data_IF_761022252705
#
_entry.id   IF_761022252705
#
_cell.length_a   1.000
_cell.length_b   1.000
_cell.length_c   1.000
_cell.angle_alpha   90.00
_cell.angle_beta   90.00
_cell.angle_gamma   90.00
#
_symmetry.space_group_name_H-M   'P 1'
#
loop_
_entity.id
_entity.type
_entity.pdbx_description
1 polymer ?
#
# COMPACT_ATOMS: atom_id res chain seq x y z
N UNK A 1 22.31 40.05 -12.39
CA UNK A 1 21.08 39.33 -11.49
C UNK A 1 20.40 38.51 -12.90
N UNK A 2 20.28 37.11 -12.74
CA UNK A 2 19.62 36.13 -13.59
C UNK A 2 18.34 36.15 -13.10
N UNK A 3 16.96 37.15 -14.00
CA UNK A 3 15.82 36.43 -13.70
C UNK A 3 15.73 35.26 -14.37
N UNK A 4 16.00 33.81 -13.43
CA UNK A 4 15.17 32.67 -13.86
C UNK A 4 13.44 32.99 -13.51
N UNK A 5 12.92 32.88 -14.96
CA UNK A 5 11.32 32.95 -14.85
C UNK A 5 11.52 31.62 -16.27
N UNK A 6 11.92 30.52 -15.01
CA UNK A 6 11.12 28.97 -15.45
C UNK A 6 10.12 29.42 -14.72
N UNK A 7 8.95 28.71 -15.71
CA UNK A 7 7.31 29.56 -14.82
C UNK A 7 7.48 28.03 -13.94
N UNK A 8 6.70 28.65 -12.38
CA UNK A 8 6.90 28.12 -11.27
C UNK A 8 5.73 26.62 -11.78
N UNK A 9 6.73 25.82 -11.83
CA UNK A 9 5.61 24.31 -12.15
C UNK A 9 4.45 24.47 -11.62
N UNK A 10 3.08 24.42 -11.89
CA UNK A 10 2.33 24.44 -11.01
C UNK A 10 1.51 23.23 -10.02
N UNK A 11 2.29 23.12 -8.89
CA UNK A 11 1.80 22.21 -7.80
C UNK A 11 0.57 21.55 -8.28
N UNK A 12 0.11 19.96 -8.48
CA UNK A 12 -0.62 20.11 -8.97
C UNK A 12 -1.75 19.72 -7.34
N UNK A 13 -3.02 20.38 -7.80
CA UNK A 13 -4.05 20.48 -6.48
C UNK A 13 -5.47 20.15 -6.86
N UNK A 14 -5.89 19.30 -6.44
CA UNK A 14 -7.40 18.36 -6.58
C UNK A 14 -8.08 19.83 -6.26
N UNK A 15 -9.43 20.14 -7.14
CA UNK A 15 -10.12 21.30 -6.94
C UNK A 15 -11.49 20.68 -5.79
N UNK A 16 -11.40 19.76 -6.19
CA UNK A 16 -12.39 19.05 -4.76
C UNK A 16 -12.02 18.28 -4.23
N UNK A 17 -12.48 18.24 -2.25
CA UNK A 17 -12.17 17.49 -1.45
C UNK A 17 -13.30 16.67 -1.06
N UNK A 18 -12.99 15.41 -0.31
CA UNK A 18 -13.87 14.91 0.83
C UNK A 18 -13.40 15.25 2.38
N UNK A 19 -13.79 15.98 3.03
CA UNK A 19 -13.31 16.09 4.17
C UNK A 19 -14.36 15.20 5.56
N UNK A 20 -13.77 14.83 6.79
CA UNK A 20 -14.71 14.72 7.64
C UNK A 20 -16.34 15.09 8.09
N UNK A 21 -16.86 14.27 7.78
CA UNK A 21 -18.42 14.32 8.28
C UNK A 21 -18.48 14.64 10.09
N UNK A 22 -19.19 15.66 10.35
CA UNK A 22 -19.51 15.05 12.27
C UNK A 22 -20.16 14.00 12.74
N UNK A 23 -21.46 14.18 11.50
CA UNK A 23 -22.40 13.38 11.84
C UNK A 23 -21.72 11.74 12.09
N UNK A 24 -20.74 11.39 11.45
CA UNK A 24 -20.14 10.37 11.11
C UNK A 24 -18.75 9.78 12.29
N UNK A 25 -18.58 10.83 13.31
CA UNK A 25 -17.95 10.48 14.13
C UNK A 25 -17.73 9.58 15.56
N UNK A 26 -19.06 8.93 15.76
CA UNK A 26 -19.53 8.04 16.96
C UNK A 26 -18.43 6.47 16.18
N UNK A 27 -17.80 6.13 16.80
CA UNK A 27 -16.27 4.81 17.15
C UNK A 27 -16.87 4.10 16.79
N UNK A 28 -15.65 3.18 15.90
CA UNK A 28 -15.79 2.05 15.42
C UNK A 28 -16.93 1.81 14.00
N UNK A 29 -17.06 0.90 13.68
CA UNK A 29 -18.25 0.42 12.50
C UNK A 29 -20.09 0.69 12.75
N UNK A 30 -20.09 2.15 13.19
CA UNK A 30 -22.04 2.54 13.08
C UNK A 30 -22.43 2.27 11.94
N UNK A 31 -23.66 1.60 11.63
CA UNK A 31 -24.75 1.33 10.72
C UNK A 31 -24.17 2.83 9.72
N UNK A 32 -24.51 4.12 10.21
CA UNK A 32 -23.93 5.67 9.33
C UNK A 32 -23.06 5.09 8.61
N UNK A 33 -21.58 4.89 9.34
CA UNK A 33 -19.79 4.37 9.06
C UNK A 33 -20.10 3.65 7.26
N UNK A 34 -21.09 2.31 7.83
CA UNK A 34 -21.31 1.50 6.94
C UNK A 34 -21.86 1.79 5.70
N UNK A 35 -22.96 2.48 5.94
CA UNK A 35 -23.62 2.41 4.50
C UNK A 35 -22.82 3.53 4.03
N UNK A 36 -22.28 4.99 4.53
CA UNK A 36 -21.08 5.73 3.69
C UNK A 36 -20.54 4.89 3.17
N UNK A 37 -19.63 4.26 3.74
CA UNK A 37 -18.51 3.46 2.99
C UNK A 37 -19.31 2.33 2.13
N UNK A 38 -20.49 2.05 1.90
CA UNK A 38 -20.72 1.37 1.02
C UNK A 38 -21.79 1.90 -0.20
N UNK A 39 -22.15 3.70 -0.05
CA UNK A 39 -22.81 4.35 -0.77
C UNK A 39 -21.37 4.82 -1.91
N UNK A 40 -20.39 5.03 -1.21
CA UNK A 40 -19.00 6.28 -1.90
C UNK A 40 -18.21 5.02 -1.72
N UNK A 41 -17.68 3.73 -0.93
CA UNK A 41 -16.84 3.69 -1.48
C UNK A 41 -15.60 3.57 -0.85
N UNK A 42 -15.64 4.78 0.11
CA UNK A 42 -15.11 5.10 1.51
C UNK A 42 -15.84 5.82 2.43
N UNK A 43 -14.85 6.06 3.82
CA UNK A 43 -15.54 6.58 5.27
C UNK A 43 -14.21 7.38 5.40
N UNK A 44 -14.25 8.93 6.15
CA UNK A 44 -13.64 9.60 7.00
C UNK A 44 -13.63 8.89 8.51
N UNK A 45 -12.75 8.64 9.29
CA UNK A 45 -13.18 8.31 10.71
C UNK A 45 -12.02 9.19 11.79
N UNK A 46 -12.48 9.69 12.80
CA UNK A 46 -11.55 10.51 13.87
C UNK A 46 -11.26 9.98 14.96
N UNK A 47 -11.54 8.39 14.66
CA UNK A 47 -11.28 7.64 16.48
C UNK A 47 -9.92 7.88 16.58
N UNK A 48 -8.86 8.59 15.72
CA UNK A 48 -7.63 8.59 16.72
C UNK A 48 -7.27 9.93 16.84
N UNK A 49 -8.08 10.80 16.98
CA UNK A 49 -7.66 12.56 16.53
C UNK A 49 -7.96 12.89 18.17
N UNK A 50 -6.62 13.71 18.73
CA UNK A 50 -6.46 13.82 20.31
C UNK A 50 -5.23 12.96 20.62
N UNK A 51 -5.21 11.72 20.01
CA UNK A 51 -4.80 10.28 20.36
C UNK A 51 -3.25 10.54 20.61
N UNK A 52 -2.55 10.35 21.64
CA UNK A 52 -1.17 10.82 21.80
C UNK A 52 -0.25 10.21 20.95
N UNK A 53 -0.57 9.11 20.53
CA UNK A 53 0.87 8.41 19.64
C UNK A 53 0.94 8.66 18.48
N UNK A 54 -0.20 9.92 17.90
CA UNK A 54 -0.12 10.61 16.59
C UNK A 54 1.48 11.22 16.34
N UNK A 55 1.64 12.26 17.47
CA UNK A 55 3.10 13.12 17.53
C UNK A 55 4.25 12.43 17.62
N UNK A 56 3.89 10.97 18.33
CA UNK A 56 5.21 10.08 18.80
C UNK A 56 5.54 9.13 17.10
N UNK A 57 4.26 8.86 16.51
CA UNK A 57 4.40 8.00 15.26
C UNK A 57 4.89 9.05 14.37
N UNK A 58 4.40 10.18 14.31
CA UNK A 58 4.43 11.64 13.42
C UNK A 58 6.21 11.25 13.21
N UNK A 59 6.88 11.82 14.15
CA UNK A 59 8.59 12.09 14.39
C UNK A 59 8.71 10.85 13.94
N UNK A 60 9.00 9.46 14.33
CA UNK A 60 9.29 8.47 13.66
C UNK A 60 9.32 8.24 12.21
N UNK A 61 7.54 8.54 11.81
CA UNK A 61 7.73 8.64 10.23
C UNK A 61 8.64 9.80 9.57
N UNK A 62 9.03 11.19 10.31
CA UNK A 62 10.06 11.69 9.53
C UNK A 62 11.35 11.33 9.79
N UNK A 63 12.18 10.86 10.91
CA UNK A 63 12.81 9.84 10.99
C UNK A 63 12.99 8.81 9.78
N UNK A 64 11.81 7.77 9.82
CA UNK A 64 12.33 7.30 8.87
C UNK A 64 12.55 7.49 7.38
N UNK A 65 11.80 8.39 6.88
CA UNK A 65 11.51 8.81 5.51
C UNK A 65 13.24 9.67 4.89
N UNK A 66 13.45 10.07 6.81
CA UNK A 66 14.53 10.96 5.96
C UNK A 66 15.81 10.20 5.77
N UNK A 67 15.61 8.88 7.15
CA UNK A 67 16.70 7.69 6.78
C UNK A 67 17.02 6.78 5.34
N UNK A 68 15.98 6.63 5.06
CA UNK A 68 15.52 6.06 3.58
C UNK A 68 15.89 6.60 2.65
N UNK A 69 16.01 8.56 2.66
CA UNK A 69 16.95 9.30 1.63
C UNK A 69 17.90 8.85 0.83
N UNK A 70 18.09 8.73 -0.36
CA UNK A 70 19.15 7.83 -1.54
C UNK A 70 20.21 8.53 -0.98
N UNK A 71 20.45 9.93 -0.52
CA UNK A 71 22.28 9.99 -0.27
C UNK A 71 22.56 9.48 1.01
N UNK A 72 21.67 9.06 1.56
CA UNK A 72 21.70 7.58 3.34
C UNK A 72 22.23 6.94 2.86
N UNK A 73 22.05 5.88 1.83
CA UNK A 73 22.64 4.21 1.57
C UNK A 73 21.59 3.35 2.87
N UNK A 74 22.72 2.80 3.25
CA UNK A 74 22.30 2.15 4.31
C UNK A 74 22.67 2.57 6.39
N UNK A 75 23.42 3.88 5.80
CA UNK A 75 24.19 4.29 6.89
C UNK A 75 23.58 4.55 8.11
N UNK A 76 22.32 5.24 8.01
CA UNK A 76 21.25 5.67 9.24
C UNK A 76 20.10 4.59 9.64
N UNK A 77 19.70 3.93 8.80
CA UNK A 77 18.59 2.83 8.86
C UNK A 77 19.26 1.63 7.65
N UNK A 78 19.17 0.31 8.14
CA UNK A 78 19.31 -0.80 7.20
C UNK A 78 17.87 -1.23 6.18
N UNK A 79 18.10 -0.18 5.60
CA UNK A 79 16.37 -0.30 4.99
C UNK A 79 16.27 -0.92 3.61
N UNK A 80 17.25 -2.01 3.55
CA UNK A 80 17.12 -3.25 2.85
C UNK A 80 16.73 -4.48 3.40
N UNK A 81 16.37 -3.84 4.69
CA UNK A 81 15.69 -5.18 5.65
C UNK A 81 14.14 -5.01 5.28
N UNK A 82 13.65 -3.83 4.49
CA UNK A 82 12.02 -3.52 4.50
C UNK A 82 12.03 -3.73 2.98
N UNK A 83 10.67 -2.99 2.29
CA UNK A 83 10.81 -2.28 0.52
C UNK A 83 10.64 -0.83 0.52
N UNK A 84 11.60 -0.26 0.39
CA UNK A 84 11.13 1.19 -0.28
C UNK A 84 10.84 1.62 -1.89
N UNK A 85 9.50 1.94 -1.37
CA UNK A 85 9.42 2.48 -2.95
C UNK A 85 9.64 4.00 -3.15
N UNK A 86 10.08 4.21 -4.52
CA UNK A 86 11.13 4.93 -4.88
C UNK A 86 10.91 5.55 -6.26
N UNK A 87 10.35 6.60 -6.27
CA UNK A 87 10.38 7.48 -7.29
C UNK A 87 11.48 7.89 -8.20
N UNK A 88 11.50 9.08 -8.79
CA UNK A 88 12.20 9.46 -9.46
C UNK A 88 13.49 10.03 -8.93
N UNK A 89 14.76 10.02 -9.07
CA UNK A 89 16.43 10.19 -8.61
C UNK A 89 16.23 8.98 -7.08
N UNK A 90 15.50 8.09 -6.93
CA UNK A 90 15.52 7.35 -5.76
C UNK A 90 14.74 7.83 -4.90
N UNK A 91 13.62 8.98 -4.69
CA UNK A 91 13.70 9.41 -3.64
C UNK A 91 11.99 8.62 -2.73
N UNK A 92 12.05 8.30 -1.49
CA UNK A 92 10.74 7.44 -1.04
C UNK A 92 9.48 8.36 -1.19
N UNK A 93 9.13 7.22 -1.67
CA UNK A 93 7.38 7.57 -1.54
C UNK A 93 6.28 6.98 -0.69
N UNK A 94 6.65 5.32 -0.11
CA UNK A 94 6.27 4.55 0.47
C UNK A 94 7.21 3.87 1.08
N UNK A 95 7.37 3.37 2.42
CA UNK A 95 8.28 2.71 3.01
C UNK A 95 7.55 1.36 3.82
N UNK A 96 8.12 0.01 3.85
CA UNK A 96 7.34 -0.70 4.06
C UNK A 96 8.64 -1.87 5.19
N UNK A 97 8.06 -2.84 5.56
CA UNK A 97 9.41 -3.24 6.91
C UNK A 97 9.58 -1.96 8.23
N UNK A 98 8.79 -1.18 8.16
CA UNK A 98 8.86 0.19 9.32
C UNK A 98 8.82 -0.16 10.75
N UNK A 99 8.21 -1.84 10.80
CA UNK A 99 8.17 -2.69 11.80
C UNK A 99 9.38 -3.75 12.15
N UNK A 100 10.32 -3.98 11.68
CA UNK A 100 11.18 -4.71 11.45
C UNK A 100 12.49 -4.21 12.25
N UNK A 101 13.16 -4.64 13.45
CA UNK A 101 14.12 -4.03 14.14
C UNK A 101 15.32 -2.82 13.60
N UNK A 102 15.33 -3.38 12.33
CA UNK A 102 16.39 -2.67 11.87
C UNK A 102 16.37 -0.86 11.77
N UNK A 103 14.80 -1.03 11.53
CA UNK A 103 14.00 -0.02 11.51
C UNK A 103 14.82 1.48 12.40
N UNK A 104 14.38 0.84 13.82
CA UNK A 104 14.92 1.45 15.09
C UNK A 104 13.96 2.23 15.57
N UNK A 105 12.55 1.97 15.07
CA UNK A 105 11.44 2.53 15.47
C UNK A 105 10.39 1.32 16.04
N UNK A 106 10.63 0.87 17.41
CA UNK A 106 9.83 0.22 18.19
C UNK A 106 8.52 0.79 18.37
N UNK A 107 7.91 2.35 18.18
CA UNK A 107 6.90 2.42 18.21
C UNK A 107 6.02 2.34 17.21
N UNK A 108 6.34 2.04 16.19
CA UNK A 108 4.94 1.28 15.21
C UNK A 108 4.96 -0.11 15.73
N UNK A 109 5.88 -0.58 16.12
CA UNK A 109 5.18 -2.52 16.86
C UNK A 109 4.00 -1.79 18.40
N UNK A 110 5.08 -0.97 18.76
CA UNK A 110 3.94 -0.49 20.07
C UNK A 110 2.03 -0.16 19.66
N UNK A 111 2.60 0.61 18.77
CA UNK A 111 0.84 1.21 18.38
C UNK A 111 0.51 0.54 18.06
N UNK A 112 1.24 -0.27 16.93
CA UNK A 112 0.18 -1.35 16.34
C UNK A 112 -0.39 -2.61 16.81
N UNK A 113 0.11 -3.17 18.41
CA UNK A 113 -0.34 -3.77 19.37
C UNK A 113 -1.21 -3.10 20.32
N UNK A 114 -1.02 -1.92 20.12
CA UNK A 114 -1.53 -1.16 21.58
C UNK A 114 -3.01 -1.31 21.99
N UNK A 115 -3.61 -1.10 23.08
CA UNK A 115 -5.37 -1.07 23.45
C UNK A 115 -5.71 0.12 22.49
N UNK A 116 -4.96 1.07 22.27
CA UNK A 116 -5.76 2.14 21.28
C UNK A 116 -6.30 1.76 19.88
N UNK A 117 -5.23 0.91 18.91
CA UNK A 117 -5.34 0.23 17.82
C UNK A 117 -6.29 -0.71 17.96
N UNK A 118 -5.76 -1.60 18.62
CA UNK A 118 -6.46 -3.08 19.02
C UNK A 118 -7.43 -3.12 19.59
N UNK A 119 -8.14 -1.68 20.15
CA UNK A 119 -9.21 -1.57 20.50
C UNK A 119 -10.51 -0.59 19.95
N UNK A 120 -10.13 0.01 18.72
CA UNK A 120 -10.77 0.30 17.53
C UNK A 120 -10.83 -1.22 16.68
N UNK A 121 -9.63 -1.91 16.51
CA UNK A 121 -10.12 -3.47 15.59
C UNK A 121 -11.16 -4.21 16.33
N UNK A 122 -10.89 -3.90 17.38
CA UNK A 122 -12.64 -5.07 18.54
C UNK A 122 -13.85 -4.34 17.86
N UNK A 123 -13.60 -3.02 17.90
CA UNK A 123 -15.16 -2.44 17.71
C UNK A 123 -15.20 -2.38 16.54
N UNK A 124 -14.74 -2.41 15.35
CA UNK A 124 -14.46 -2.55 13.81
C UNK A 124 -14.90 -3.86 13.46
N UNK A 125 -14.14 -4.73 13.90
CA UNK A 125 -14.09 -6.25 13.14
C UNK A 125 -14.98 -7.10 14.48
N UNK A 126 -15.32 -7.24 15.72
CA UNK A 126 -15.80 -7.88 16.34
C UNK A 126 -15.03 -9.07 16.74
N UNK A 127 -13.72 -8.87 16.78
CA UNK A 127 -12.91 -9.63 17.07
C UNK A 127 -11.85 -9.32 18.22
N UNK A 128 -11.17 -10.59 19.32
CA UNK A 128 -10.09 -10.12 19.93
C UNK A 128 -8.63 -9.99 19.23
N UNK A 129 -8.06 -9.73 20.01
CA UNK A 129 -6.01 -9.80 19.51
C UNK A 129 -5.70 -11.08 19.28
N UNK A 130 -6.09 -11.98 20.46
CA UNK A 130 -5.46 -13.47 20.52
C UNK A 130 -6.03 -13.63 18.71
N UNK A 131 -7.31 -13.98 18.49
CA UNK A 131 -7.54 -14.09 17.30
C UNK A 131 -7.33 -13.45 15.90
N UNK A 132 -6.38 -13.00 15.86
CA UNK A 132 -5.87 -11.89 14.60
C UNK A 132 -4.92 -12.75 14.07
N UNK A 133 -4.42 -12.19 12.53
CA UNK A 133 -3.20 -12.84 11.80
C UNK A 133 -3.36 -11.27 10.99
N UNK A 134 -1.65 -10.98 11.26
CA UNK A 134 -1.03 -9.85 10.88
C UNK A 134 -1.25 -9.66 9.18
N UNK A 135 -1.23 -8.27 9.07
CA UNK A 135 -1.62 -7.89 7.76
C UNK A 135 -0.39 -6.68 7.20
N UNK A 136 -1.01 -5.79 6.61
CA UNK A 136 0.33 -4.73 5.53
C UNK A 136 0.46 -3.89 6.97
N UNK A 137 1.30 -3.17 6.94
CA UNK A 137 2.07 -2.15 7.88
C UNK A 137 2.55 -1.04 7.02
N UNK A 138 2.68 -0.10 6.29
CA UNK A 138 3.24 1.09 5.60
C UNK A 138 3.66 2.06 5.79
N UNK A 139 4.19 2.68 5.95
CA UNK A 139 4.46 5.03 5.92
C UNK A 139 4.39 5.13 4.63
N UNK A 140 3.67 5.68 4.24
CA UNK A 140 3.50 6.36 3.28
C UNK A 140 4.05 8.10 3.27
N UNK A 141 5.19 8.48 2.64
CA UNK A 141 5.99 9.39 2.56
C UNK A 141 5.62 10.69 1.32
N UNK A 142 6.39 11.21 1.11
CA UNK A 142 6.48 12.17 -0.12
C UNK A 142 7.92 11.95 -0.53
N UNK A 143 8.04 12.25 -1.77
CA UNK A 143 9.34 12.43 -2.60
C UNK A 143 9.77 14.04 -2.16
N UNK A 144 10.91 14.32 -2.21
CA UNK A 144 11.48 15.97 -1.27
C UNK A 144 11.78 16.84 -2.53
N UNK A 145 11.77 15.64 -3.77
CA UNK A 145 12.39 16.96 -5.08
C UNK A 145 11.57 16.95 -5.94
N UNK A 146 10.59 15.77 -6.82
CA UNK A 146 9.36 15.97 -7.73
C UNK A 146 8.45 15.05 -7.54
N UNK A 147 7.20 15.85 -8.10
CA UNK A 147 6.08 15.17 -7.80
C UNK A 147 6.04 13.37 -8.26
N UNK A 148 5.43 12.45 -7.73
CA UNK A 148 5.03 11.17 -8.39
C UNK A 148 3.94 11.06 -8.08
N UNK A 149 2.79 10.47 -9.24
CA UNK A 149 1.58 10.24 -9.62
C UNK A 149 1.61 8.54 -9.75
N UNK A 150 0.54 7.99 -9.47
CA UNK A 150 0.05 6.89 -9.65
C UNK A 150 -0.84 6.66 -10.65
N UNK A 151 -0.86 5.67 -12.15
CA UNK A 151 -1.86 5.80 -12.68
C UNK A 151 -3.36 5.52 -11.54
N UNK A 152 -4.28 5.57 -12.55
CA UNK A 152 -5.22 5.34 -12.00
C UNK A 152 -5.40 4.25 -11.73
N UNK A 153 -6.02 3.45 -10.62
CA UNK A 153 -6.45 1.57 -10.54
C UNK A 153 -7.21 1.49 -9.65
N UNK A 154 -7.85 0.25 -9.62
CA UNK A 154 -8.51 -0.48 -8.35
C UNK A 154 -7.08 -1.45 -7.80
N UNK A 155 -7.58 -1.68 -6.10
CA UNK A 155 -6.49 -2.25 -6.29
C UNK A 155 -6.56 -4.00 -6.29
N UNK A 156 -7.73 -4.48 -6.77
CA UNK A 156 -8.29 -5.32 -7.16
C UNK A 156 -7.65 -6.07 -8.82
N UNK A 157 -7.76 -7.05 -8.95
CA UNK A 157 -7.52 -7.63 -9.98
C UNK A 157 -9.14 -7.64 -10.38
N UNK A 158 -9.47 -7.11 -11.66
CA UNK A 158 -10.96 -6.94 -12.64
C UNK A 158 -10.81 -7.78 -13.84
N UNK A 159 -9.98 -8.11 -14.27
CA UNK A 159 -9.69 -8.85 -15.31
C UNK A 159 -9.14 -10.49 -15.54
N UNK A 160 -8.72 -11.05 -16.64
CA UNK A 160 -8.40 -12.45 -16.80
C UNK A 160 -8.74 -13.52 -15.98
N UNK A 161 -8.05 -13.61 -15.15
CA UNK A 161 -8.76 -15.16 -13.84
C UNK A 161 -9.07 -14.41 -12.45
N UNK A 162 -8.89 -13.03 -12.65
CA UNK A 162 -9.30 -12.32 -11.27
C UNK A 162 -7.94 -12.22 -9.86
N UNK A 163 -6.71 -13.45 -10.19
CA UNK A 163 -5.93 -13.85 -9.51
C UNK A 163 -5.16 -12.22 -9.08
N UNK A 164 -5.03 -12.47 -7.95
CA UNK A 164 -3.13 -11.24 -7.66
C UNK A 164 -2.45 -11.54 -8.62
N UNK A 165 -1.49 -10.70 -8.87
CA UNK A 165 -0.16 -11.05 -9.34
C UNK A 165 1.39 -10.03 -8.16
N UNK A 166 2.15 -10.89 -8.79
CA UNK A 166 3.26 -10.27 -8.17
C UNK A 166 3.85 -8.97 -8.87
N UNK A 167 4.20 -8.07 -7.99
CA UNK A 167 4.36 -6.81 -8.18
C UNK A 167 5.75 -6.61 -9.15
N UNK A 168 6.95 -7.33 -9.33
CA UNK A 168 7.99 -7.62 -10.16
C UNK A 168 7.86 -8.12 -11.34
N UNK A 169 6.22 -8.97 -11.46
CA UNK A 169 6.07 -9.59 -12.88
C UNK A 169 4.91 -8.47 -13.74
N UNK A 170 5.55 -9.51 -15.07
CA UNK A 170 4.59 -8.36 -15.90
C UNK A 170 3.15 -9.68 -16.32
N UNK A 171 2.34 -9.40 -16.28
CA UNK A 171 0.70 -9.51 -16.93
C UNK A 171 1.28 -10.81 -18.41
N UNK A 172 0.97 -11.69 -18.15
CA UNK A 172 1.29 -12.45 -18.80
C UNK A 172 0.12 -13.27 -20.38
N UNK A 173 -1.14 -13.02 -19.62
CA UNK A 173 -2.65 -13.24 -20.64
C UNK A 173 -2.99 -12.05 -21.62
N UNK A 174 -3.47 -12.62 -22.62
CA UNK A 174 -3.50 -12.03 -24.07
C UNK A 174 -4.77 -10.93 -23.78
N UNK A 175 -5.32 -10.82 -24.87
CA UNK A 175 -6.67 -9.38 -25.22
C UNK A 175 -7.54 -10.30 -24.80
N UNK A 176 -8.43 -11.22 -24.67
CA UNK A 176 -9.44 -12.09 -24.53
C UNK A 176 -9.24 -12.16 -22.97
N UNK A 177 -8.37 -11.87 -22.32
CA UNK A 177 -8.50 -12.02 -20.78
C UNK A 177 -8.87 -10.58 -20.52
N UNK A 178 -8.72 -9.66 -21.43
CA UNK A 178 -9.50 -8.45 -21.06
C UNK A 178 -10.70 -7.63 -21.76
N UNK A 179 -11.46 -8.90 -22.52
CA UNK A 179 -13.04 -8.91 -22.81
C UNK A 179 -13.64 -8.47 -22.20
N UNK A 180 -14.84 -7.82 -22.78
CA UNK A 180 -16.08 -6.99 -21.53
C UNK A 180 -16.55 -8.13 -21.28
N UNK A 181 -16.94 -8.99 -21.66
CA UNK A 181 -17.59 -10.52 -21.24
C UNK A 181 -16.52 -10.85 -19.71
N UNK A 182 -14.95 -11.41 -19.80
CA UNK A 182 -14.36 -11.58 -18.71
C UNK A 182 -14.82 -11.08 -17.16
N UNK A 183 -14.58 -9.46 -18.23
CA UNK A 183 -14.55 -8.02 -17.13
C UNK A 183 -15.88 -8.44 -16.35
N UNK A 184 -17.23 -8.58 -17.08
CA UNK A 184 -18.44 -8.43 -16.24
C UNK A 184 -18.50 -9.60 -15.40
N UNK A 185 -18.20 -10.60 -15.69
CA UNK A 185 -18.01 -11.72 -15.13
C UNK A 185 -17.37 -11.57 -13.57
N UNK A 186 -15.87 -10.96 -13.43
CA UNK A 186 -14.97 -10.45 -12.44
C UNK A 186 -15.42 -9.65 -11.85
N UNK A 187 -16.45 -8.51 -12.33
CA UNK A 187 -17.40 -7.77 -11.73
C UNK A 187 -18.47 -7.99 -11.39
N UNK A 188 -19.13 -9.21 -10.87
CA UNK A 188 -20.12 -9.60 -10.39
C UNK A 188 -19.35 -9.98 -9.26
N UNK A 189 -18.59 -10.89 -9.26
CA UNK A 189 -17.71 -11.54 -7.88
C UNK A 189 -17.09 -10.46 -7.59
N UNK A 190 -16.93 -9.25 -7.87
CA UNK A 190 -16.07 -8.07 -7.00
C UNK A 190 -17.52 -7.30 -6.14
N UNK A 191 -18.60 -7.22 -6.58
CA UNK A 191 -19.85 -6.74 -6.55
C UNK A 191 -20.16 -7.88 -5.12
N UNK A 192 -19.98 -8.67 -5.27
CA UNK A 192 -20.47 -10.41 -4.35
C UNK A 192 -19.24 -9.94 -3.10
N UNK A 193 -17.87 -9.94 -3.32
CA UNK A 193 -17.34 -10.11 -2.31
C UNK A 193 -16.46 -8.25 -1.64
N UNK A 194 -17.32 -7.12 -2.10
CA UNK A 194 -17.32 -6.05 -1.63
C UNK A 194 -18.36 -5.69 -0.29
N UNK A 195 -19.61 -6.44 -0.78
CA UNK A 195 -20.61 -6.23 0.08
C UNK A 195 -20.13 -7.59 1.51
N UNK A 196 -19.83 -8.49 1.08
CA UNK A 196 -19.24 -9.40 2.03
C UNK A 196 -18.34 -9.11 3.29
N UNK A 197 -17.39 -8.14 2.48
CA UNK A 197 -16.26 -7.36 3.09
C UNK A 197 -17.13 -6.45 3.97
N UNK A 198 -17.73 -5.55 3.76
CA UNK A 198 -18.77 -4.30 4.91
C UNK A 198 -19.65 -5.21 5.96
N UNK A 199 -20.40 -6.24 5.36
CA UNK A 199 -21.39 -7.22 6.19
C UNK A 199 -20.43 -7.70 7.29
N UNK A 200 -19.41 -8.55 6.69
CA UNK A 200 -18.78 -9.49 7.63
C UNK A 200 -17.56 -9.11 8.32
N UNK A 201 -17.20 -7.69 8.30
CA UNK A 201 -15.98 -7.21 8.40
C UNK A 201 -14.86 -7.80 8.94
N UNK A 202 -14.54 -9.02 8.59
CA UNK A 202 -13.15 -9.98 8.99
C UNK A 202 -11.56 -8.84 8.70
N UNK A 203 -11.94 -8.20 8.36
CA UNK A 203 -10.53 -7.38 8.82
C UNK A 203 -11.07 -5.83 8.38
N UNK A 204 -9.74 -4.73 8.61
CA UNK A 204 -9.97 -3.18 8.58
C UNK A 204 -8.58 -3.21 8.31
N UNK A 205 -8.03 -2.39 6.81
CA UNK A 205 -7.10 -1.55 6.92
C UNK A 205 -7.63 0.00 6.61
N UNK A 206 -6.48 0.85 7.32
CA UNK A 206 -6.71 2.58 7.25
C UNK A 206 -6.09 3.11 6.84
N UNK A 207 -5.95 4.50 6.01
CA UNK A 207 -4.79 5.36 5.85
C UNK A 207 -5.05 6.09 7.38
N UNK A 208 -4.28 6.06 8.34
CA UNK A 208 -3.99 6.46 9.68
C UNK A 208 -3.18 8.29 9.06
N UNK A 209 -3.82 9.32 8.95
CA UNK A 209 -2.99 10.30 9.17
C UNK A 209 -2.19 10.45 10.06
N UNK A 210 -1.34 11.28 10.14
CA UNK A 210 -0.17 11.55 11.24
C UNK A 210 0.29 12.65 11.01
N UNK A 211 0.29 13.45 9.48
CA UNK A 211 0.16 14.86 9.25
C UNK A 211 -0.78 15.40 8.43
N UNK A 212 -1.04 16.68 8.23
CA UNK A 212 -2.40 16.74 7.43
C UNK A 212 -1.95 16.05 5.90
N UNK A 213 -2.91 15.31 5.36
CA UNK A 213 -3.02 14.36 4.36
C UNK A 213 -3.76 14.95 3.15
N UNK A 214 -3.55 15.32 2.05
CA UNK A 214 -4.13 15.37 0.51
C UNK A 214 -3.97 14.52 -0.66
N UNK A 215 -3.01 13.55 -0.49
CA UNK A 215 -2.40 12.64 -1.67
C UNK A 215 -3.54 11.60 -1.99
N UNK A 216 -4.24 11.14 -1.42
CA UNK A 216 -5.07 10.38 -1.65
C UNK A 216 -6.45 10.65 -2.79
N UNK A 217 -6.54 10.17 -3.89
CA UNK A 217 -7.54 10.70 -4.39
C UNK A 217 -8.57 9.58 -5.46
N UNK A 218 -9.76 9.79 -5.96
CA UNK A 218 -10.72 8.94 -5.23
C UNK A 218 -12.19 9.37 -6.59
N UNK A 219 -12.86 8.35 -7.01
CA UNK A 219 -14.04 8.30 -7.58
C UNK A 219 -15.60 7.66 -6.65
N UNK A 220 -15.55 8.41 -6.12
CA UNK A 220 -16.77 7.83 -5.11
C UNK A 220 -18.09 7.37 -5.76
N UNK A 221 -17.80 6.03 -5.15
CA UNK A 221 -19.16 5.31 -6.10
C UNK A 221 -18.92 4.33 -6.54
N UNK A 222 -17.31 4.29 -7.17
CA UNK A 222 -16.89 3.64 -8.47
C UNK A 222 -16.78 2.11 -8.58
N UNK A 223 -16.71 2.13 -7.11
CA UNK A 223 -16.50 0.44 -6.58
C UNK A 223 -17.59 -0.06 -6.76
N UNK A 224 -19.35 0.73 -6.96
CA UNK A 224 -20.55 -0.32 -6.68
C UNK A 224 -20.64 -0.22 -8.23
N UNK A 225 -20.76 0.33 -9.03
CA UNK A 225 -21.33 0.61 -10.50
C UNK A 225 -20.21 0.09 -11.33
N UNK A 226 -21.12 0.19 -12.97
CA UNK A 226 -20.08 -0.51 -14.22
C UNK A 226 -19.04 0.77 -14.24
N UNK A 227 -18.12 0.32 -14.68
CA UNK A 227 -16.90 1.56 -15.43
C UNK A 227 -17.87 2.23 -16.53
N UNK A 228 -17.44 3.40 -16.85
CA UNK A 228 -17.61 4.11 -18.36
C UNK A 228 -16.80 3.98 -18.93
N UNK A 229 -16.96 4.64 -20.36
CA UNK A 229 -16.29 4.48 -21.38
C UNK A 229 -14.75 5.23 -20.82
N UNK A 230 -14.68 6.09 -19.92
CA UNK A 230 -13.65 6.77 -19.89
C UNK A 230 -13.00 6.74 -18.68
N UNK A 231 -13.30 5.61 -18.12
CA UNK A 231 -12.93 4.88 -16.99
C UNK A 231 -12.34 3.45 -17.56
N UNK A 232 -12.70 2.97 -18.12
CA UNK A 232 -11.90 1.65 -19.08
C UNK A 232 -10.78 2.23 -19.93
N UNK A 233 -10.89 3.49 -20.76
CA UNK A 233 -9.62 3.88 -21.56
C UNK A 233 -8.76 4.41 -20.36
N UNK A 234 -9.09 5.01 -19.16
CA UNK A 234 -7.88 5.41 -17.87
C UNK A 234 -7.22 4.15 -17.02
N UNK A 235 -8.64 3.25 -17.09
CA UNK A 235 -7.86 1.69 -16.31
C UNK A 235 -7.04 0.53 -17.02
N UNK A 236 -7.58 1.06 -18.68
CA UNK A 236 -7.05 -0.09 -19.65
C UNK A 236 -5.30 0.03 -19.90
N UNK A 237 -4.53 -1.26 -19.40
CA UNK A 237 -3.46 -1.21 -19.60
C UNK A 237 -3.06 -1.18 -20.76
N UNK A 238 -2.10 0.52 -21.39
CA UNK A 238 -1.83 0.53 -22.43
C UNK A 238 -0.63 -0.56 -23.69
N UNK A 239 -0.46 -1.74 -22.65
CA UNK A 239 0.17 -3.06 -23.67
C UNK A 239 -1.31 -3.77 -24.11
N UNK A 240 -2.31 -3.62 -23.37
CA UNK A 240 -3.98 -4.43 -24.23
C UNK A 240 -4.15 -3.53 -25.30
N UNK A 241 -4.08 -2.18 -25.02
CA UNK A 241 -4.49 -1.06 -25.96
C UNK A 241 -3.85 -1.53 -27.40
N UNK A 242 -2.39 -1.29 -27.24
CA UNK A 242 -1.58 -1.94 -28.31
C UNK A 242 -1.99 -3.19 -29.02
N UNK A 243 -2.25 -4.51 -28.33
CA UNK A 243 -2.80 -5.57 -28.64
C UNK A 243 -4.10 -5.43 -29.42
N UNK A 244 -4.54 -4.51 -28.99
CA UNK A 244 -6.29 -4.22 -29.99
C UNK A 244 -7.53 -4.47 -28.95
N UNK A 245 -7.33 -4.48 -27.62
CA UNK A 245 -8.19 -4.32 -26.58
C UNK A 245 -9.16 -3.07 -27.14
N UNK A 246 -10.58 -3.58 -27.17
CA UNK A 246 -11.18 -2.18 -27.81
C UNK A 246 -11.70 -1.39 -26.74
N UNK A 247 -11.55 0.17 -26.81
CA UNK A 247 -11.40 0.80 -26.32
C UNK A 247 -12.00 2.08 -26.81
N UNK A 248 -12.63 2.99 -25.90
CA UNK A 248 -12.71 4.90 -26.17
C UNK A 248 -12.06 5.57 -25.42
N UNK A 249 -10.77 5.83 -26.49
CA UNK A 249 -9.90 7.05 -26.66
C UNK A 249 -10.87 8.19 -25.83
N UNK A 250 -10.36 8.76 -24.90
CA UNK A 250 -11.21 10.12 -23.85
C UNK A 250 -10.40 10.69 -23.07
N UNK A 251 -9.38 10.09 -22.56
CA UNK A 251 -8.70 10.90 -21.49
C UNK A 251 -7.58 11.35 -22.03
N UNK A 252 -7.03 12.83 -21.93
CA UNK A 252 -5.97 13.44 -22.33
C UNK A 252 -4.74 12.83 -21.57
N UNK A 253 -5.04 11.92 -20.34
CA UNK A 253 -3.70 11.83 -19.53
C UNK A 253 -3.33 13.11 -18.05
N UNK A 254 -4.33 14.24 -18.44
CA UNK A 254 -3.89 15.00 -17.38
C UNK A 254 -5.24 15.56 -16.38
N UNK A 255 -6.33 15.85 -17.60
CA UNK A 255 -7.62 15.98 -16.61
C UNK A 255 -8.39 15.20 -15.88
N UNK A 256 -8.39 15.89 -14.77
CA UNK A 256 -9.17 15.02 -13.46
C UNK A 256 -10.48 14.29 -13.86
N UNK A 257 -10.93 13.21 -13.55
CA UNK A 257 -12.04 12.15 -13.71
C UNK A 257 -13.65 13.12 -13.45
N UNK A 258 -14.40 12.50 -13.85
CA UNK A 258 -15.82 12.95 -13.61
C UNK A 258 -16.06 12.66 -11.91
N UNK A 259 -16.27 13.64 -11.17
CA UNK A 259 -16.79 12.99 -9.16
C UNK A 259 -15.32 12.63 -8.61
N UNK A 260 -14.18 13.06 -9.38
CA UNK A 260 -13.00 13.06 -8.44
C UNK A 260 -13.33 13.48 -7.28
N UNK A 261 -12.56 13.50 -6.25
CA UNK A 261 -12.45 14.48 -4.98
C UNK A 261 -10.73 14.13 -4.07
N UNK A 262 -10.01 14.38 -3.72
CA UNK A 262 -9.21 14.12 -2.84
C UNK A 262 -9.73 14.24 -1.51
N UNK A 263 -9.01 13.28 -0.90
CA UNK A 263 -9.10 12.78 0.67
C UNK A 263 -8.39 14.26 1.05
N UNK A 264 -9.02 14.86 2.33
CA UNK A 264 -8.33 15.77 2.93
C UNK A 264 -8.04 15.37 4.48
N UNK A 265 -7.00 14.19 5.21
CA UNK A 265 -7.04 14.17 6.46
C UNK A 265 -6.71 15.38 7.08
N UNK A 266 -6.99 15.12 8.38
CA UNK A 266 -6.15 15.69 9.73
C UNK A 266 -5.50 14.77 10.67
N UNK A 267 -4.49 15.14 11.26
CA UNK A 267 -3.60 14.25 12.21
C UNK A 267 -4.46 13.41 12.76
N UNK A 268 -4.77 12.07 13.50
CA UNK A 268 -5.42 11.42 13.46
C UNK A 268 -6.64 11.09 12.96
N UNK A 269 -7.32 11.59 12.02
CA UNK A 269 -7.86 11.04 11.18
C UNK A 269 -7.54 10.11 10.07
N UNK A 270 -8.47 9.09 9.69
CA UNK A 270 -8.56 8.09 8.83
C UNK A 270 -9.18 7.99 8.02
N UNK A 271 -8.76 7.45 6.54
CA UNK A 271 -9.48 7.13 5.52
C UNK A 271 -9.96 5.45 5.60
N UNK A 272 -10.70 4.84 5.84
CA UNK A 272 -11.28 3.20 5.37
C UNK A 272 -11.81 3.16 4.36
N UNK A 273 -11.16 2.72 3.18
CA UNK A 273 -11.69 2.63 1.98
C UNK A 273 -12.16 1.59 1.59
N UNK A 274 -12.87 1.09 0.40
CA UNK A 274 -13.16 0.02 -0.37
C UNK A 274 -11.74 -0.46 -1.66
N UNK A 275 -11.18 -1.37 -1.10
CA UNK A 275 -10.21 -1.49 -2.46
C UNK A 275 -10.31 -1.17 -3.62
N UNK A 276 -11.80 -1.72 -4.27
CA UNK A 276 -12.09 -1.39 -5.95
C UNK A 276 -12.46 -0.12 -6.08
N UNK A 277 -12.65 1.07 -5.11
CA UNK A 277 -12.64 2.31 -5.77
C UNK A 277 -11.48 2.89 -6.65
N UNK A 278 -12.49 3.54 -7.63
CA UNK A 278 -11.15 4.03 -8.42
C UNK A 278 -10.58 5.22 -8.11
N UNK A 279 -8.80 4.63 -8.15
CA UNK A 279 -8.20 5.94 -7.32
C UNK A 279 -6.85 6.47 -7.33
N UNK A 280 -6.04 7.16 -6.89
CA UNK A 280 -4.82 7.11 -7.48
C UNK A 280 -4.16 7.96 -5.84
N UNK A 281 -2.72 7.83 -6.02
CA UNK A 281 -1.97 8.57 -4.93
C UNK A 281 -1.00 9.87 -5.83
N UNK A 282 -1.17 10.71 -5.31
CA UNK A 282 -0.30 11.80 -5.66
C UNK A 282 0.46 12.81 -4.46
N UNK A 283 2.12 12.62 -4.83
CA UNK A 283 2.43 12.71 -3.78
C UNK A 283 3.36 14.33 -3.95
N UNK A 284 3.51 15.33 -3.70
CA UNK A 284 3.58 17.17 -4.00
C UNK A 284 4.92 16.80 -3.01
N UNK A 285 5.64 17.67 -3.80
CA UNK A 285 7.28 18.05 -3.23
C UNK A 285 7.00 19.09 -2.26
N UNK A 286 7.45 19.22 -1.01
CA UNK A 286 7.39 20.00 0.10
C UNK A 286 6.15 19.77 0.97
N UNK A 287 4.92 19.66 0.45
CA UNK A 287 4.29 19.30 1.29
C UNK A 287 4.32 17.56 2.30
N UNK A 288 4.49 17.91 3.52
CA UNK A 288 4.60 16.77 4.38
C UNK A 288 3.65 15.99 3.81
N UNK A 289 3.70 14.71 3.75
CA UNK A 289 3.04 12.87 3.76
C UNK A 289 3.18 12.57 4.85
N UNK A 290 2.70 11.84 5.42
CA UNK A 290 3.19 10.99 6.56
C UNK A 290 1.83 9.98 7.55
N UNK A 291 1.36 9.37 6.81
CA UNK A 291 0.52 8.35 6.76
C UNK A 291 0.59 6.94 6.68
N UNK A 292 0.24 6.52 8.00
CA UNK A 292 0.45 4.71 8.20
C UNK A 292 -1.08 4.21 7.21
N UNK A 293 -0.41 3.17 6.71
CA UNK A 293 -1.45 2.26 5.58
C UNK A 293 -1.60 0.75 6.91
N UNK A 294 -1.90 0.77 7.63
CA UNK A 294 -2.34 -0.34 8.91
C UNK A 294 -3.64 -1.04 9.03
N UNK A 295 -3.42 -2.43 9.40
CA UNK A 295 -4.49 -3.11 9.54
C UNK A 295 -4.55 -4.18 10.16
N UNK A 296 -5.50 -4.52 10.72
CA UNK A 296 -5.42 -5.85 11.39
C UNK A 296 -6.56 -6.72 10.64
N UNK A 297 -6.59 -8.21 10.64
CA UNK A 297 -7.79 -9.33 10.16
C UNK A 297 -8.07 -10.32 10.98
N UNK A 298 -9.02 -10.81 10.64
CA UNK A 298 -9.29 -11.95 11.81
C UNK A 298 -8.72 -13.47 11.11
N UNK A 299 -8.39 -14.13 11.85
CA UNK A 299 -7.88 -15.61 11.73
C UNK A 299 -9.00 -16.22 11.25
N UNK A 300 -8.37 -16.93 10.04
CA UNK A 300 -10.10 -17.89 9.47
C UNK A 300 -9.27 -19.35 9.62
N UNK A 301 -8.13 -19.68 10.70
CA UNK A 301 -8.35 -20.69 10.57
C UNK A 301 -6.54 -21.92 10.17
N UNK A 302 -6.53 -22.55 10.09
CA UNK A 302 -4.89 -23.01 9.77
C UNK A 302 -5.54 -23.48 7.80
N UNK A 303 -4.11 -22.82 7.31
CA UNK A 303 -4.99 -23.58 6.09
C UNK A 303 -4.16 -24.68 5.30
N UNK A 304 -4.88 -25.67 4.79
CA UNK A 304 -4.43 -27.12 3.79
C UNK A 304 -3.45 -26.50 3.03
N UNK A 305 -3.26 -25.21 2.31
CA UNK A 305 -2.55 -25.01 1.14
C UNK A 305 -1.07 -24.74 1.50
N UNK A 306 -0.22 -25.09 0.55
CA UNK A 306 1.06 -25.37 0.27
C UNK A 306 1.13 -23.76 0.68
N UNK A 307 2.25 -23.32 1.68
CA UNK A 307 2.85 -21.56 1.49
C UNK A 307 3.01 -21.58 0.34
N UNK A 308 2.92 -20.11 -0.07
CA UNK A 308 2.86 -18.96 -1.28
C UNK A 308 4.06 -18.49 -1.11
N UNK A 309 4.67 -18.38 -2.33
CA UNK A 309 5.96 -17.28 -2.39
C UNK A 309 5.50 -15.63 -2.20
N UNK A 310 5.85 -15.30 -1.35
CA UNK A 310 5.14 -13.73 -1.07
C UNK A 310 5.16 -12.95 -1.98
N UNK A 311 5.22 -11.76 -2.36
CA UNK A 311 5.56 -10.81 -3.21
C UNK A 311 6.45 -9.91 -2.06
N UNK A 312 7.66 -9.17 -2.75
CA UNK A 312 8.60 -8.80 -2.39
C UNK A 312 8.03 -7.80 -1.37
N UNK A 313 7.23 -6.97 -1.77
CA UNK A 313 6.89 -5.51 -0.88
C UNK A 313 6.13 -6.36 0.99
N UNK A 314 6.04 -7.20 0.77
CA UNK A 314 5.94 -8.42 2.00
C UNK A 314 7.34 -9.29 2.36
N UNK A 315 8.07 -9.62 1.56
CA UNK A 315 9.22 -10.30 2.07
C UNK A 315 9.72 -9.89 3.32
N UNK A 316 10.09 -8.85 3.60
CA UNK A 316 10.68 -8.31 5.15
C UNK A 316 9.66 -8.86 6.19
N UNK A 317 8.57 -9.14 6.32
CA UNK A 317 7.77 -9.65 7.42
C UNK A 317 7.94 -11.04 7.71
N UNK A 318 8.64 -12.18 6.32
CA UNK A 318 9.33 -12.75 7.03
C UNK A 318 10.35 -13.35 7.51
N UNK A 319 11.40 -12.33 8.12
CA UNK A 319 12.26 -12.46 8.55
C UNK A 319 11.78 -12.84 9.85
N UNK A 320 12.31 -13.16 10.50
CA UNK A 320 12.18 -13.87 12.20
C UNK A 320 12.55 -12.95 12.92
N UNK A 321 13.84 -11.54 12.84
CA UNK A 321 13.61 -10.52 13.32
C UNK A 321 12.65 -9.84 13.59
N UNK A 322 11.80 -9.78 13.01
CA UNK A 322 10.76 -9.15 13.03
C UNK A 322 9.43 -9.84 14.00
N UNK A 323 9.70 -11.06 14.12
CA UNK A 323 8.11 -11.96 14.89
C UNK A 323 9.20 -11.57 16.42
N UNK A 324 10.51 -11.69 16.63
CA UNK A 324 10.70 -11.56 17.96
C UNK A 324 11.12 -9.97 18.39
N UNK A 325 10.68 -9.14 17.71
CA UNK A 325 10.72 -7.56 18.17
C UNK A 325 8.75 -7.19 18.66
N UNK A 326 8.03 -8.37 18.25
CA UNK A 326 6.51 -7.60 18.51
C UNK A 326 6.41 -8.12 19.95
N UNK A 327 5.72 -6.94 20.22
CA UNK A 327 6.13 -6.72 21.93
C UNK A 327 4.78 -7.15 23.01
N UNK A 328 4.01 -8.28 21.91
CA UNK A 328 3.02 -8.97 22.48
C UNK A 328 2.88 -10.43 22.20
N UNK A 329 3.16 -11.55 23.43
CA UNK A 329 2.98 -12.66 22.56
C UNK A 329 1.71 -13.41 21.41
N UNK A 330 0.74 -12.51 21.72
CA UNK A 330 -0.13 -12.62 21.20
C UNK A 330 -0.40 -11.83 19.28
N UNK A 331 0.82 -11.07 19.05
CA UNK A 331 1.14 -10.27 17.79
C UNK A 331 2.23 -11.27 17.44
N UNK A 332 3.02 -11.81 17.97
CA UNK A 332 3.86 -13.41 17.74
C UNK A 332 3.00 -14.25 17.20
N UNK A 333 1.74 -15.07 17.83
CA UNK A 333 1.18 -15.87 17.29
C UNK A 333 0.08 -15.05 16.08
N UNK A 334 0.10 -14.13 16.08
CA UNK A 334 -0.81 -13.58 15.12
C UNK A 334 0.18 -13.37 13.86
N UNK A 335 1.93 -13.42 13.46
CA UNK A 335 2.55 -13.09 12.74
C UNK A 335 2.84 -14.86 12.55
N UNK A 336 2.98 -15.79 13.25
CA UNK A 336 3.19 -17.38 12.83
C UNK A 336 2.13 -17.72 11.76
N UNK A 337 0.66 -17.29 12.50
CA UNK A 337 -0.62 -17.65 11.39
C UNK A 337 -0.61 -17.08 10.18
N UNK A 338 0.01 -16.14 9.96
CA UNK A 338 0.67 -15.09 8.68
C UNK A 338 1.92 -16.20 7.81
N UNK A 339 2.89 -15.98 8.73
CA UNK A 339 4.44 -16.49 7.93
C UNK A 339 3.93 -18.38 7.81
N UNK A 340 2.94 -19.32 8.59
CA UNK A 340 2.67 -20.67 8.29
C UNK A 340 1.60 -20.63 6.93
N UNK A 341 1.39 -19.26 6.47
CA UNK A 341 0.97 -19.40 4.76
C UNK A 341 1.94 -18.76 3.98
N UNK A 342 3.13 -18.43 4.11
CA UNK A 342 3.89 -18.35 3.12
C UNK A 342 5.44 -18.33 3.44
N UNK A 343 6.24 -18.48 2.29
CA UNK A 343 7.46 -18.47 1.80
C UNK A 343 8.23 -17.17 1.36
N UNK A 344 9.50 -17.15 1.38
CA UNK A 344 10.42 -16.13 0.32
C UNK A 344 10.59 -17.20 -0.49
N UNK A 345 10.53 -16.14 -1.52
CA UNK A 345 11.42 -16.60 -3.43
C UNK A 345 12.74 -16.57 -3.12
N UNK A 346 13.23 -17.54 -3.98
CA UNK A 346 14.43 -17.92 -4.48
C UNK A 346 15.43 -16.62 -5.25
N UNK A 347 14.71 -16.14 -5.92
CA UNK A 347 14.96 -15.01 -6.25
C UNK A 347 15.38 -13.24 -6.17
N UNK A 348 16.27 -12.30 -6.83
CA UNK A 348 16.39 -11.36 -5.66
C UNK A 348 14.90 -10.54 -6.08
N UNK A 349 14.25 -10.47 -6.81
CA UNK A 349 12.93 -9.92 -7.55
C UNK A 349 11.72 -10.54 -6.31
N UNK A 350 11.84 -11.33 -5.80
CA UNK A 350 11.17 -11.96 -4.47
C UNK A 350 10.66 -11.44 -3.33
N UNK A 351 12.09 -10.76 -3.12
CA UNK A 351 12.91 -10.23 -1.27
C UNK A 351 13.22 -8.75 -2.14
N UNK A 352 13.28 -7.91 -3.10
CA UNK A 352 13.84 -6.96 -2.71
C UNK A 352 13.59 -6.04 -3.77
N UNK A 353 13.39 -4.48 -3.48
CA UNK A 353 13.04 -3.24 -4.59
C UNK A 353 14.36 -3.35 -5.53
N UNK A 354 13.83 -3.07 -7.09
CA UNK A 354 15.49 -2.44 -8.06
C UNK A 354 16.09 -1.63 -7.05
N UNK A 355 16.08 -0.62 -6.56
CA UNK A 355 17.09 -0.40 -5.90
C UNK A 355 18.09 -1.35 -5.24
N UNK A 356 17.86 -1.69 -4.21
CA UNK A 356 18.56 -2.69 -3.19
C UNK A 356 18.78 -4.07 -4.69
N UNK A 357 18.50 -4.48 -5.34
CA UNK A 357 18.70 -5.10 -6.66
C UNK A 357 20.52 -4.52 -6.84
N UNK A 358 20.08 -3.39 -7.39
CA UNK A 358 21.00 -2.33 -7.91
C UNK A 358 22.51 -2.42 -7.20
N UNK A 359 22.02 -2.29 -5.41
CA UNK A 359 23.26 -2.32 -4.96
C UNK A 359 23.88 -3.82 -4.78
N UNK A 360 22.70 -4.84 -4.27
CA UNK A 360 23.06 -6.04 -4.54
C UNK A 360 24.29 -6.41 -6.04
N UNK A 361 24.15 -6.02 -6.94
CA UNK A 361 24.85 -5.95 -7.99
C UNK A 361 26.01 -5.28 -8.19
N UNK A 362 26.24 -3.92 -7.68
CA UNK A 362 27.21 -3.40 -7.44
C UNK A 362 28.19 -3.82 -6.39
N UNK A 363 28.21 -4.57 -5.49
CA UNK A 363 28.81 -5.60 -4.65
C UNK A 363 28.57 -5.94 -3.81
N UNK A 364 27.54 -5.16 -2.93
CA UNK A 364 27.11 -4.92 -1.46
C UNK A 364 26.59 -6.15 -1.31
N UNK A 365 26.73 -6.83 0.21
CA UNK A 365 26.18 -8.12 1.07
C UNK A 365 25.10 -7.09 1.66
N UNK A 366 23.63 -6.95 1.19
CA UNK A 366 22.82 -6.25 2.02
C UNK A 366 21.69 -7.52 1.92
N UNK A 367 20.33 -6.87 2.89
CA UNK A 367 19.02 -7.98 2.88
C UNK A 367 19.06 -8.38 3.95
N UNK A 368 19.09 -10.28 3.40
CA UNK A 368 18.79 -11.19 4.25
C UNK A 368 20.30 -12.01 4.38
N UNK A 369 21.38 -11.53 3.13
CA UNK A 369 22.99 -11.64 3.57
C UNK A 369 22.76 -13.35 3.40
N UNK A 370 22.25 -13.88 2.54
CA UNK A 370 22.16 -15.30 2.58
C UNK A 370 22.92 -15.71 1.39
N UNK A 371 23.26 -16.71 0.62
CA UNK A 371 24.11 -17.18 -0.33
C UNK A 371 23.13 -16.57 -1.75
N UNK A 372 22.22 -16.17 -1.71
CA UNK A 372 21.62 -15.46 -3.41
C UNK A 372 22.60 -14.07 -3.16
N UNK A 373 22.24 -13.50 -2.28
CA UNK A 373 23.18 -11.91 -2.29
C UNK A 373 24.48 -12.13 -2.35
N UNK A 374 25.28 -13.24 -1.65
CA UNK A 374 26.72 -13.19 -2.09
C UNK A 374 27.00 -13.47 -3.41
N UNK A 375 26.10 -14.53 -3.58
CA UNK A 375 26.35 -14.72 -5.56
C UNK A 375 26.07 -13.58 -6.56
N UNK A 376 24.91 -13.33 -6.00
CA UNK A 376 24.58 -11.81 -7.36
C UNK A 376 25.27 -10.51 -6.71
N UNK A 377 26.07 -10.34 -5.99
CA UNK A 377 27.15 -9.11 -5.28
C UNK A 377 28.22 -9.55 -6.17
N UNK A 378 29.00 -11.15 -6.59
CA UNK A 378 30.20 -11.51 -6.40
C UNK A 378 30.08 -11.56 -7.95
N UNK A 379 28.68 -11.84 -8.88
CA UNK A 379 28.57 -11.78 -10.11
C UNK A 379 28.24 -10.15 -10.74
N UNK A 380 27.61 -9.67 -9.91
CA UNK A 380 27.39 -8.03 -10.43
C UNK A 380 26.89 -8.44 -11.26
N UNK A 381 26.90 -7.22 -12.23
CA UNK A 381 26.61 -7.10 -13.74
C UNK A 381 25.65 -8.34 -14.51
N UNK A 382 26.44 -9.68 -14.36
CA UNK A 382 26.88 -10.87 -14.84
C UNK A 382 25.51 -12.00 -13.92
N UNK A 383 25.37 -11.14 -12.93
CA UNK A 383 23.65 -11.82 -12.32
C UNK A 383 22.21 -11.67 -13.40
N UNK A 384 22.14 -12.50 -14.28
CA UNK A 384 20.44 -12.03 -14.87
C UNK A 384 19.43 -12.10 -14.01
N UNK A 385 18.41 -11.82 -14.47
CA UNK A 385 17.21 -11.25 -13.87
C UNK A 385 16.17 -12.38 -13.57
N UNK A 386 16.28 -12.69 -12.85
CA UNK A 386 15.38 -13.65 -11.65
C UNK A 386 16.28 -15.35 -12.07
N UNK A 387 17.63 -15.13 -12.01
CA UNK A 387 18.24 -16.10 -11.57
C UNK A 387 18.33 -16.74 -9.82
N UNK A 388 18.54 -17.90 -9.99
CA UNK A 388 18.55 -18.31 -8.71
C UNK A 388 20.08 -19.14 -8.58
N UNK A 389 20.18 -19.59 -6.80
CA UNK A 389 21.60 -19.38 -6.41
C UNK A 389 22.06 -21.37 -7.36
N UNK A 390 22.81 -21.54 -7.52
CA UNK A 390 23.05 -22.87 -8.30
C UNK A 390 23.59 -23.70 -6.97
#
# INVERSE_FOLDING_TARGET
>A
MSNDQSPKKEVYRSQTFADFKPELSAPGATPERLEHLREHGFVIINDFVDNPWIPILREAGRRVTQACAPENGYDVIDCSKGYVHRAGENEPWAIRGILHPAFKEPVFAEFYGSPDFTGFVKKWCDVDPEDLVMTNILLWCNPRKKENRLGWHRDTTWWGTGESYFSQESRTEGPEAYSEEVERIRWKEIQEENEKRITERNSVGMFLALADDECHELVAGSHSRWRTPLEHDVLLPQSMKDQGVPYTPSWNGTDPLPGQVAIRLKPGEALIRNGTTIHTGHCVPERERNTLSIGWSKWGGPSEEEPKVVDARFAWQLDPAVREALPHEWMKTAWDRWAANHKLGDRLEDRYAGFDIQRIKSGEVVGWRTELERQAAAAGEAWEQYQTVS
#
